data_IF_839042148671
#
_entry.id   IF_839042148671
#
_cell.length_a   1.000
_cell.length_b   1.000
_cell.length_c   1.000
_cell.angle_alpha   90.00
_cell.angle_beta   90.00
_cell.angle_gamma   90.00
#
_symmetry.space_group_name_H-M   'P 1'
#
loop_
_entity.id
_entity.type
_entity.pdbx_description
1 polymer ?
#
# COMPACT_ATOMS: atom_id res chain seq x y z
N UNK A 1 -9.98 26.58 -0.52
CA UNK A 1 -10.21 24.73 -0.37
C UNK A 1 -9.78 24.47 0.52
N UNK A 2 -10.13 23.63 1.26
CA UNK A 2 -10.01 22.91 2.71
C UNK A 2 -8.12 22.84 2.43
N UNK A 3 -7.74 22.76 4.04
CA UNK A 3 -6.55 22.46 4.11
C UNK A 3 -6.56 21.00 4.61
N UNK A 4 -5.32 20.15 5.22
CA UNK A 4 -5.42 19.32 5.58
C UNK A 4 -5.80 18.82 7.05
N UNK A 5 -5.92 19.76 7.75
CA UNK A 5 -6.99 19.75 8.85
C UNK A 5 -8.49 19.64 8.77
N UNK A 6 -8.62 20.49 7.34
CA UNK A 6 -10.51 20.46 7.37
C UNK A 6 -10.84 19.68 6.71
N UNK A 7 -9.92 18.79 6.06
CA UNK A 7 -9.67 17.49 5.57
C UNK A 7 -10.34 16.01 6.55
N UNK A 8 -8.91 16.43 7.15
CA UNK A 8 -9.11 15.59 8.63
C UNK A 8 -10.22 15.28 9.07
N UNK A 9 -10.76 16.75 9.27
CA UNK A 9 -12.06 16.64 10.79
C UNK A 9 -13.06 16.32 9.79
N UNK A 10 -13.35 16.84 8.35
CA UNK A 10 -14.32 15.77 7.62
C UNK A 10 -14.35 14.50 7.47
N UNK A 11 -13.45 13.84 7.39
CA UNK A 11 -12.90 12.33 7.91
C UNK A 11 -14.00 12.11 9.04
N UNK A 12 -13.52 12.48 10.17
CA UNK A 12 -13.76 12.16 11.55
C UNK A 12 -15.29 12.51 11.93
N UNK A 13 -15.81 13.55 11.41
CA UNK A 13 -17.18 13.88 11.54
C UNK A 13 -18.46 12.90 10.32
N UNK A 14 -17.74 11.87 9.46
CA UNK A 14 -18.28 11.19 8.35
C UNK A 14 -18.42 10.17 9.46
N UNK A 15 -17.79 9.85 10.58
CA UNK A 15 -17.74 8.50 11.63
C UNK A 15 -19.09 8.08 12.32
N UNK A 16 -20.06 7.05 11.74
CA UNK A 16 -20.90 6.84 12.46
C UNK A 16 -21.12 5.79 13.11
N UNK A 17 -21.60 5.42 14.42
CA UNK A 17 -21.52 4.12 15.34
C UNK A 17 -21.57 3.10 14.03
N UNK A 18 -20.53 1.97 14.30
CA UNK A 18 -21.38 0.25 13.74
C UNK A 18 -20.44 -0.30 13.91
N UNK A 19 -20.37 -1.50 14.21
CA UNK A 19 -20.00 -3.06 14.33
C UNK A 19 -19.12 -2.80 12.85
N UNK A 20 -17.74 -3.68 13.53
CA UNK A 20 -17.03 -4.14 12.14
C UNK A 20 -16.86 -5.89 12.84
N UNK A 21 -18.36 -6.71 12.08
CA UNK A 21 -17.82 -8.21 12.57
C UNK A 21 -17.16 -8.10 11.23
N UNK A 22 -16.12 -8.95 10.93
CA UNK A 22 -15.24 -9.82 9.94
C UNK A 22 -16.24 -10.76 8.91
N UNK A 23 -16.01 -10.38 7.55
CA UNK A 23 -16.60 -11.39 6.71
C UNK A 23 -15.95 -12.82 6.38
N UNK A 24 -14.35 -12.58 6.05
CA UNK A 24 -13.04 -13.82 6.04
C UNK A 24 -12.74 -13.90 7.19
N UNK A 25 -12.00 -15.03 6.74
CA UNK A 25 -10.77 -16.09 7.80
C UNK A 25 -9.90 -14.83 8.61
N UNK A 26 -9.59 -15.12 9.45
CA UNK A 26 -8.52 -14.05 10.34
C UNK A 26 -7.31 -14.39 9.59
N UNK A 27 -6.29 -13.47 9.03
CA UNK A 27 -5.13 -13.35 8.50
C UNK A 27 -4.09 -14.45 8.87
N UNK A 28 -4.00 -15.06 10.16
CA UNK A 28 -2.98 -16.10 10.49
C UNK A 28 -3.70 -17.44 10.09
N UNK A 29 -4.81 -18.07 9.89
CA UNK A 29 -5.32 -18.88 9.54
C UNK A 29 -5.17 -19.04 7.97
N UNK A 30 -5.80 -17.93 7.70
CA UNK A 30 -5.27 -17.67 6.04
C UNK A 30 -4.35 -18.20 5.60
N UNK A 31 -3.43 -17.65 6.30
CA UNK A 31 -1.79 -17.46 6.08
C UNK A 31 -1.00 -19.14 6.31
N UNK A 32 -1.87 -19.56 7.63
CA UNK A 32 -1.73 -21.20 7.76
C UNK A 32 -2.33 -22.49 6.91
N UNK A 33 -3.61 -21.61 5.74
CA UNK A 33 -4.23 -22.10 4.88
C UNK A 33 -3.48 -22.41 3.80
N UNK A 34 -2.69 -20.85 3.79
CA UNK A 34 -2.08 -20.94 2.09
C UNK A 34 -0.81 -21.75 1.99
N UNK A 35 -0.28 -22.10 3.57
CA UNK A 35 1.46 -22.42 3.83
C UNK A 35 0.92 -24.60 3.57
N UNK A 36 -0.02 -24.85 4.15
CA UNK A 36 -0.38 -25.91 4.14
C UNK A 36 -0.72 -26.29 2.63
N UNK A 37 -1.36 -25.74 1.65
CA UNK A 37 -1.82 -25.65 -0.04
C UNK A 37 -0.28 -25.40 -0.31
N UNK A 38 0.72 -24.82 -0.04
CA UNK A 38 1.77 -24.64 -0.90
C UNK A 38 2.52 -25.88 -0.60
N UNK A 39 2.87 -26.10 0.41
CA UNK A 39 3.73 -27.66 0.63
C UNK A 39 2.95 -28.87 -0.22
N UNK A 40 1.85 -28.38 -0.42
CA UNK A 40 1.34 -29.81 -1.21
C UNK A 40 1.56 -29.99 -2.36
N UNK A 41 1.27 -28.32 -3.38
CA UNK A 41 1.07 -28.30 -4.37
C UNK A 41 2.16 -27.62 -5.36
N UNK A 42 3.53 -26.70 -4.32
CA UNK A 42 4.47 -26.33 -4.74
C UNK A 42 4.33 -25.53 -5.72
N UNK A 43 3.32 -24.66 -6.74
CA UNK A 43 3.18 -23.69 -6.72
C UNK A 43 2.18 -23.28 -7.05
N UNK A 44 1.54 -21.74 -7.20
CA UNK A 44 0.25 -21.23 -7.37
C UNK A 44 0.57 -20.67 -8.53
N UNK A 45 -1.06 -21.09 -9.69
CA UNK A 45 -1.23 -20.81 -10.98
C UNK A 45 -1.34 -19.65 -11.05
N UNK A 46 -0.90 -18.62 -12.10
CA UNK A 46 -1.31 -17.08 -12.17
C UNK A 46 -1.71 -16.75 -13.41
N UNK A 47 -2.92 -15.67 -13.52
CA UNK A 47 -3.63 -15.15 -14.57
C UNK A 47 -2.78 -14.20 -15.51
N UNK A 48 -2.05 -13.49 -14.31
CA UNK A 48 -0.94 -12.21 -14.44
C UNK A 48 0.44 -12.26 -13.90
N UNK A 49 1.21 -11.42 -13.87
CA UNK A 49 2.77 -12.03 -13.11
C UNK A 49 2.65 -11.36 -11.47
N UNK A 50 1.57 -10.78 -11.09
CA UNK A 50 0.86 -10.52 -10.02
C UNK A 50 -0.24 -11.13 -9.32
N UNK A 51 -1.45 -11.58 -10.28
CA UNK A 51 -2.78 -11.97 -10.23
C UNK A 51 -2.96 -13.23 -9.76
N UNK A 52 -3.25 -14.40 -8.95
CA UNK A 52 -3.82 -15.51 -8.61
C UNK A 52 -4.55 -15.97 -9.91
N UNK A 53 -4.71 -17.10 -10.48
CA UNK A 53 -5.60 -17.49 -11.29
C UNK A 53 -6.95 -17.89 -10.74
N UNK A 54 -8.06 -17.36 -11.33
CA UNK A 54 -9.24 -17.98 -10.52
C UNK A 54 -9.70 -19.03 -10.29
N UNK A 55 -9.42 -20.12 -10.85
CA UNK A 55 -9.62 -21.44 -10.67
C UNK A 55 -8.57 -21.99 -9.68
N UNK A 56 -7.64 -21.23 -9.77
CA UNK A 56 -6.82 -21.90 -8.54
C UNK A 56 -6.83 -21.17 -6.92
N UNK A 57 -8.08 -20.15 -7.01
CA UNK A 57 -8.39 -19.33 -6.06
C UNK A 57 -9.52 -20.24 -5.46
N UNK A 58 -9.99 -20.47 -6.48
CA UNK A 58 -11.07 -21.01 -6.35
C UNK A 58 -11.15 -22.77 -5.70
N UNK A 59 -9.65 -23.80 -5.69
CA UNK A 59 -9.72 -24.50 -5.58
C UNK A 59 -8.99 -24.32 -4.08
N UNK A 60 -8.10 -23.85 -4.03
CA UNK A 60 -7.99 -23.04 -2.46
C UNK A 60 -8.28 -22.97 -1.92
N UNK A 61 -9.77 -22.56 -1.72
CA UNK A 61 -10.84 -22.08 -0.82
C UNK A 61 -11.37 -23.47 -0.72
N UNK A 62 -11.52 -24.40 -1.42
CA UNK A 62 -12.84 -25.76 -1.99
C UNK A 62 -11.67 -26.53 -0.66
N UNK A 63 -9.94 -26.72 -0.99
CA UNK A 63 -9.88 -27.34 0.06
C UNK A 63 -8.98 -27.01 1.44
N UNK A 64 -9.17 -25.78 0.99
CA UNK A 64 -8.48 -25.19 2.76
C UNK A 64 -9.86 -25.22 3.17
N UNK A 65 -10.97 -24.78 3.08
CA UNK A 65 -12.34 -24.14 3.57
C UNK A 65 -12.22 -22.84 4.00
N UNK A 66 -11.35 -22.46 3.60
CA UNK A 66 -11.10 -20.83 4.55
C UNK A 66 -10.94 -19.83 3.04
N UNK A 67 -11.61 -18.38 3.39
CA UNK A 67 -11.77 -17.91 2.53
C UNK A 67 -11.27 -16.33 2.92
N UNK A 68 -10.13 -15.48 2.65
CA UNK A 68 -9.98 -14.44 3.32
C UNK A 68 -10.76 -13.35 2.84
N UNK A 69 -10.83 -12.14 3.75
CA UNK A 69 -11.68 -11.12 3.55
C UNK A 69 -10.49 -10.32 2.05
N UNK A 70 -11.72 -9.90 1.26
CA UNK A 70 -11.04 -9.41 -0.27
C UNK A 70 -10.49 -10.52 -1.30
N UNK A 71 -10.34 -11.84 -0.48
CA UNK A 71 -10.38 -13.49 -1.14
C UNK A 71 -9.33 -13.66 -1.77
N UNK A 72 -9.14 -14.54 -2.12
CA UNK A 72 -7.46 -15.24 -2.58
C UNK A 72 -7.36 -15.16 -3.76
N UNK A 73 -7.47 -14.29 -4.70
CA UNK A 73 -6.77 -13.05 -5.23
C UNK A 73 -5.82 -12.46 -5.43
N UNK A 74 -6.62 -11.55 -4.04
CA UNK A 74 -5.98 -10.10 -4.01
C UNK A 74 -4.66 -10.96 -2.60
N UNK A 75 -5.73 -11.55 -1.81
CA UNK A 75 -4.44 -11.85 -0.44
C UNK A 75 -3.07 -13.05 -1.18
N UNK A 76 -2.82 -13.55 -2.27
CA UNK A 76 -2.16 -13.99 -2.88
C UNK A 76 -0.68 -13.01 -3.04
N UNK A 77 -1.40 -12.05 -4.14
CA UNK A 77 -0.02 -10.65 -4.25
C UNK A 77 0.48 -9.96 -3.34
N UNK A 78 -0.67 -9.61 -1.99
CA UNK A 78 0.29 -8.78 -1.13
C UNK A 78 0.96 -9.77 -0.11
N UNK A 79 0.76 -11.64 0.30
CA UNK A 79 1.71 -12.28 0.20
C UNK A 79 3.17 -12.11 -0.33
N UNK A 80 3.17 -11.87 -1.76
CA UNK A 80 4.66 -11.96 -2.01
C UNK A 80 5.36 -10.61 -1.48
N UNK A 81 4.37 -9.76 -1.06
CA UNK A 81 4.83 -8.02 -0.77
C UNK A 81 5.81 -8.29 0.86
N UNK A 82 4.83 -9.40 1.55
CA UNK A 82 5.54 -9.60 3.02
C UNK A 82 7.06 -10.89 2.64
N UNK A 83 6.89 -11.39 1.72
CA UNK A 83 7.70 -12.27 1.61
C UNK A 83 7.38 -13.53 1.84
N UNK A 84 6.17 -14.26 2.08
CA UNK A 84 5.81 -15.13 2.13
C UNK A 84 5.36 -16.07 0.85
N UNK A 85 5.13 -15.43 0.03
CA UNK A 85 5.14 -15.48 -1.49
C UNK A 85 6.27 -15.24 -2.29
N UNK A 86 6.74 -15.60 -3.76
CA UNK A 86 7.96 -15.16 -4.58
C UNK A 86 7.13 -15.53 -5.59
N UNK A 87 6.87 -14.03 -6.75
CA UNK A 87 6.07 -13.99 -7.71
C UNK A 87 7.67 -14.61 -8.68
N UNK A 88 6.66 -15.74 -9.86
CA UNK A 88 7.81 -15.90 -10.68
C UNK A 88 7.58 -15.95 -12.38
N UNK A 89 7.80 -16.05 -13.44
CA UNK A 89 7.37 -16.36 -14.52
C UNK A 89 6.79 -17.80 -14.77
N UNK A 90 5.42 -18.19 -14.23
CA UNK A 90 4.49 -19.36 -14.50
C UNK A 90 3.88 -19.51 -13.20
N UNK A 91 3.99 -18.62 -12.17
CA UNK A 91 3.26 -18.74 -10.88
C UNK A 91 4.03 -18.05 -9.58
N UNK A 92 3.05 -17.77 -8.36
CA UNK A 92 3.63 -18.15 -7.01
C UNK A 92 4.42 -18.85 -6.41
N UNK A 93 5.62 -19.27 -6.12
CA UNK A 93 6.30 -20.12 -5.36
C UNK A 93 6.76 -19.69 -3.94
N UNK A 94 6.96 -20.75 -3.15
CA UNK A 94 7.39 -20.32 -1.25
C UNK A 94 7.94 -19.47 -1.72
N UNK A 95 7.71 -18.13 -0.70
CA UNK A 95 8.81 -17.34 -0.26
C UNK A 95 9.63 -18.16 0.98
N UNK A 96 11.18 -17.34 1.06
CA UNK A 96 11.79 -17.07 2.19
C UNK A 96 11.19 -17.10 3.56
N UNK A 97 10.16 -16.59 3.73
CA UNK A 97 9.11 -16.57 5.11
C UNK A 97 8.47 -17.61 5.00
N UNK A 98 7.76 -18.26 4.14
CA UNK A 98 6.65 -18.88 4.55
C UNK A 98 6.34 -20.12 5.69
N UNK A 99 7.69 -20.78 5.99
CA UNK A 99 7.64 -21.66 7.43
C UNK A 99 7.72 -20.41 8.53
N UNK A 100 8.30 -19.31 8.48
CA UNK A 100 8.84 -18.45 9.76
C UNK A 100 6.90 -17.44 9.68
N UNK A 101 6.14 -17.62 8.70
CA UNK A 101 4.92 -16.77 8.78
C UNK A 101 3.74 -17.25 9.65
N UNK A 102 3.70 -18.76 9.41
CA UNK A 102 2.97 -19.58 10.19
C UNK A 102 3.11 -19.67 11.83
N UNK A 103 4.49 -19.08 12.45
CA UNK A 103 5.04 -18.76 13.49
C UNK A 103 4.50 -17.31 13.87
N UNK A 104 4.13 -16.43 13.26
CA UNK A 104 4.29 -14.90 13.20
C UNK A 104 2.61 -14.71 14.14
N UNK A 105 2.74 -13.85 15.04
CA UNK A 105 1.30 -13.41 15.14
C UNK A 105 0.30 -12.61 14.55
N UNK A 106 -0.96 -12.79 15.19
CA UNK A 106 -1.98 -12.04 13.97
C UNK A 106 -1.38 -10.73 13.37
N UNK A 107 -1.07 -9.39 14.65
CA UNK A 107 -0.60 -8.62 14.61
C UNK A 107 0.69 -8.62 13.66
N UNK A 108 1.12 -9.17 13.76
CA UNK A 108 2.86 -9.20 12.88
C UNK A 108 2.58 -9.57 11.75
N UNK A 109 1.69 -10.32 11.47
CA UNK A 109 0.98 -10.55 10.10
C UNK A 109 0.60 -9.59 9.29
N UNK A 110 -0.30 -8.79 10.17
CA UNK A 110 -1.28 -7.88 9.56
C UNK A 110 -0.36 -6.82 9.28
N UNK A 111 1.01 -6.18 9.93
CA UNK A 111 1.88 -5.50 9.97
C UNK A 111 2.56 -5.63 8.54
N UNK A 112 2.94 -7.45 8.96
CA UNK A 112 4.20 -7.57 7.55
C UNK A 112 3.66 -7.28 6.09
N UNK A 113 2.34 -7.44 6.08
CA UNK A 113 1.20 -7.52 4.97
C UNK A 113 1.25 -6.06 4.15
N UNK A 114 0.53 -5.41 5.63
CA UNK A 114 1.19 -3.71 4.79
C UNK A 114 1.80 -3.49 5.09
N UNK A 115 3.24 -3.51 5.40
CA UNK A 115 4.77 -3.11 4.76
C UNK A 115 4.57 -3.50 3.42
N UNK A 116 4.46 -4.77 3.29
CA UNK A 116 4.42 -5.21 2.11
C UNK A 116 4.37 -4.24 0.74
N UNK A 117 3.24 -3.26 1.21
CA UNK A 117 2.71 -2.56 -0.42
C UNK A 117 3.65 -0.93 0.75
N UNK A 118 3.69 -0.58 1.68
CA UNK A 118 3.98 0.65 2.11
C UNK A 118 5.55 0.59 2.46
N UNK A 119 6.11 -0.47 2.41
CA UNK A 119 7.75 -0.38 2.12
C UNK A 119 8.29 -0.44 0.69
N UNK A 120 7.38 -1.74 0.11
CA UNK A 120 8.30 -2.71 -1.00
C UNK A 120 7.44 -2.22 -1.87
N UNK A 121 6.17 -1.30 -2.30
CA UNK A 121 5.30 -0.85 -3.40
C UNK A 121 4.71 -2.35 -3.68
N UNK A 122 4.63 -3.30 -3.59
CA UNK A 122 3.61 -4.40 -3.60
C UNK A 122 2.06 -4.52 -2.75
N UNK A 123 1.15 -4.66 -3.93
CA UNK A 123 1.13 -5.30 -5.45
C UNK A 123 1.63 -3.90 -6.17
N UNK A 124 2.28 -4.43 -7.50
CA UNK A 124 2.61 -3.04 -8.30
C UNK A 124 1.62 -2.81 -8.96
N UNK A 125 -0.02 -2.88 -9.25
CA UNK A 125 -1.20 -2.45 -9.46
C UNK A 125 -1.30 -1.49 -8.69
N UNK A 126 -1.46 -1.40 -7.20
CA UNK A 126 -1.76 -0.45 -6.70
C UNK A 126 -0.66 0.95 -6.29
N UNK A 127 0.72 -0.02 -6.91
CA UNK A 127 1.61 1.26 -6.74
C UNK A 127 1.39 2.09 -8.20
N UNK A 128 1.25 1.54 -9.04
CA UNK A 128 1.20 2.36 -10.64
C UNK A 128 -0.20 3.44 -10.10
N UNK A 129 -1.18 2.88 -9.70
CA UNK A 129 -2.71 4.03 -9.39
C UNK A 129 -1.72 4.63 -8.51
N UNK A 130 -1.20 4.09 -7.71
CA UNK A 130 -0.40 5.33 -6.53
C UNK A 130 0.49 6.94 -7.22
N UNK A 131 1.27 6.20 -7.92
CA UNK A 131 2.02 7.27 -8.67
C UNK A 131 1.46 7.85 -9.94
N UNK A 132 0.06 7.24 -10.70
CA UNK A 132 -0.62 8.01 -11.42
C UNK A 132 -1.46 9.18 -10.45
N UNK A 133 -2.16 8.61 -9.60
CA UNK A 133 -2.64 9.66 -8.70
C UNK A 133 -1.63 10.90 -8.50
N UNK A 134 -0.55 10.46 -7.82
CA UNK A 134 0.26 11.73 -7.67
C UNK A 134 0.86 12.25 -8.67
N UNK A 135 0.30 11.93 -9.87
CA UNK A 135 1.28 12.44 -11.36
C UNK A 135 2.43 12.52 -11.82
N UNK A 136 3.00 11.13 -10.95
CA UNK A 136 4.53 10.93 -11.28
C UNK A 136 4.53 9.81 -12.68
N UNK A 137 5.53 10.54 -13.36
CA UNK A 137 5.96 9.67 -14.74
C UNK A 137 6.03 8.64 -14.39
N UNK A 138 5.79 7.58 -15.43
CA UNK A 138 5.76 6.23 -15.65
C UNK A 138 7.43 5.68 -15.49
N UNK A 139 7.94 6.31 -15.93
CA UNK A 139 9.37 6.06 -15.64
C UNK A 139 9.68 6.07 -14.22
N UNK A 140 9.88 7.05 -14.24
CA UNK A 140 10.38 7.53 -12.33
C UNK A 140 9.55 6.65 -11.60
N UNK A 141 8.37 6.35 -11.43
CA UNK A 141 7.49 4.94 -10.87
C UNK A 141 8.20 4.38 -10.89
N UNK A 142 8.63 3.11 -12.32
CA UNK A 142 9.43 1.95 -12.22
C UNK A 142 10.76 2.07 -11.94
N UNK A 143 11.57 2.99 -11.59
CA UNK A 143 12.67 3.25 -11.02
C UNK A 143 12.69 2.95 -10.32
N UNK A 144 11.83 3.83 -9.45
CA UNK A 144 11.42 3.98 -7.71
C UNK A 144 11.14 2.60 -7.41
N UNK A 145 10.37 1.92 -8.22
CA UNK A 145 9.70 0.64 -7.46
C UNK A 145 11.19 -0.60 -7.70
N UNK A 146 11.75 -0.66 -8.99
CA UNK A 146 12.94 -1.20 -9.30
C UNK A 146 13.67 -0.95 -7.85
N UNK A 147 14.12 0.14 -7.71
CA UNK A 147 15.20 0.17 -6.59
C UNK A 147 14.81 0.07 -5.31
N UNK A 148 13.45 -0.24 -4.87
CA UNK A 148 12.46 -0.22 -3.75
C UNK A 148 12.80 -1.76 -3.75
N UNK A 149 12.46 -2.76 -5.02
CA UNK A 149 12.37 -4.11 -4.77
C UNK A 149 14.07 -4.85 -4.33
N UNK A 150 15.11 -3.96 -5.06
CA UNK A 150 16.26 -4.48 -5.09
C UNK A 150 16.97 -3.63 -3.57
N UNK A 151 16.73 -3.11 -3.12
CA UNK A 151 16.64 -2.63 -1.57
C UNK A 151 16.27 -3.95 -0.75
N UNK A 152 14.65 -4.54 -1.04
CA UNK A 152 14.22 -5.83 -0.18
C UNK A 152 14.67 -6.92 -0.64
N UNK A 153 15.64 -6.87 -1.47
CA UNK A 153 16.09 -8.18 -2.24
C UNK A 153 17.63 -8.14 -1.26
N UNK A 154 18.16 -7.47 -1.50
CA UNK A 154 19.36 -7.15 -0.37
C UNK A 154 19.17 -7.76 1.18
N UNK A 155 17.73 -7.76 1.74
CA UNK A 155 17.17 -7.76 2.69
C UNK A 155 16.77 -9.27 3.10
N UNK A 156 17.04 -10.14 2.34
CA UNK A 156 16.43 -11.43 1.90
C UNK A 156 14.74 -11.12 1.66
N UNK A 157 14.74 -10.52 0.88
CA UNK A 157 12.95 -10.30 0.32
C UNK A 157 13.23 -10.94 -1.15
N UNK A 158 13.11 -11.83 -1.57
CA UNK A 158 14.04 -11.89 -3.09
C UNK A 158 12.48 -12.00 -4.37
N UNK A 159 12.26 -10.54 -4.52
CA UNK A 159 11.23 -10.32 -5.98
C UNK A 159 11.88 -10.23 -7.15
N UNK A 160 12.03 -11.69 -7.50
CA UNK A 160 12.55 -12.07 -8.58
C UNK A 160 13.41 -11.19 -9.76
N UNK A 161 14.99 -11.13 -9.80
CA UNK A 161 15.97 -9.90 -10.50
C UNK A 161 16.27 -10.48 -11.45
N UNK A 162 16.35 -10.09 -12.51
CA UNK A 162 17.07 -9.96 -13.75
C UNK A 162 17.79 -8.18 -13.87
N UNK A 163 18.92 -8.22 -13.95
CA UNK A 163 19.85 -6.82 -12.97
C UNK A 163 19.83 -6.27 -14.80
N UNK A 164 19.42 -4.79 -14.85
CA UNK A 164 19.53 -3.82 -16.22
C UNK A 164 20.10 -2.63 -15.46
N UNK A 165 21.17 -2.17 -16.26
CA UNK A 165 21.58 -0.88 -16.39
C UNK A 165 20.82 0.26 -15.86
N UNK A 166 21.06 0.92 -14.35
CA UNK A 166 19.87 2.02 -14.34
C UNK A 166 20.77 3.56 -14.56
N UNK A 167 21.70 3.68 -15.46
CA UNK A 167 22.95 4.69 -15.55
C UNK A 167 22.06 6.40 -15.87
N UNK A 168 20.58 5.62 -16.48
CA UNK A 168 19.92 6.69 -17.19
C UNK A 168 19.21 8.38 -16.75
N UNK A 169 19.42 7.28 -15.65
CA UNK A 169 18.11 9.14 -14.29
C UNK A 169 18.82 9.21 -13.34
N UNK A 170 18.93 10.81 -12.88
CA UNK A 170 20.05 10.75 -11.83
C UNK A 170 19.47 10.62 -10.28
N UNK A 171 20.35 10.06 -9.42
CA UNK A 171 19.79 9.76 -7.77
C UNK A 171 18.83 10.68 -7.51
N UNK A 172 19.49 12.17 -7.05
CA UNK A 172 18.69 13.33 -6.71
C UNK A 172 17.06 13.17 -6.98
N UNK A 173 16.95 13.50 -7.97
CA UNK A 173 15.87 13.44 -8.83
C UNK A 173 14.60 12.13 -8.30
N UNK A 174 15.55 11.04 -8.03
CA UNK A 174 14.50 9.65 -7.95
C UNK A 174 14.21 9.65 -6.47
N UNK A 175 15.72 10.48 -5.17
CA UNK A 175 14.99 10.18 -3.66
C UNK A 175 13.84 11.59 -3.69
N UNK A 176 13.71 12.32 -4.59
CA UNK A 176 12.74 13.22 -4.79
C UNK A 176 11.26 12.79 -4.93
N UNK A 177 11.66 11.81 -6.07
CA UNK A 177 10.18 10.75 -6.11
C UNK A 177 10.00 10.08 -5.34
N UNK A 178 10.78 9.23 -4.40
CA UNK A 178 10.65 8.29 -3.45
C UNK A 178 9.99 9.30 -1.88
N UNK A 179 10.61 10.33 -2.10
CA UNK A 179 10.18 11.34 -1.03
C UNK A 179 8.66 11.56 -1.13
N UNK A 180 8.19 11.79 -2.30
CA UNK A 180 6.71 11.76 -2.53
C UNK A 180 5.70 11.01 -2.08
N UNK A 181 6.06 9.58 -2.86
CA UNK A 181 5.56 8.67 -2.93
C UNK A 181 5.31 8.10 -0.96
N UNK A 182 6.48 8.19 -0.27
CA UNK A 182 6.55 7.50 0.82
C UNK A 182 5.79 9.11 1.99
N UNK A 183 6.16 10.12 1.31
CA UNK A 183 5.37 11.41 2.55
C UNK A 183 3.94 11.03 2.29
N UNK A 184 3.56 10.52 1.12
CA UNK A 184 2.02 10.83 1.15
C UNK A 184 1.74 9.60 1.73
N UNK A 185 2.10 8.11 1.37
CA UNK A 185 1.64 7.12 1.99
C UNK A 185 1.71 7.41 3.90
N UNK A 186 3.02 7.89 3.94
CA UNK A 186 3.07 8.34 5.86
C UNK A 186 1.98 8.90 6.30
N UNK A 187 1.27 9.92 5.39
CA UNK A 187 0.33 11.14 5.97
C UNK A 187 -0.98 9.70 6.31
N UNK A 188 -1.12 9.16 5.11
CA UNK A 188 -2.49 8.65 4.94
C UNK A 188 -2.13 7.50 6.01
N UNK A 189 -1.25 6.60 6.09
CA UNK A 189 -1.21 5.79 7.36
C UNK A 189 -1.20 6.24 8.59
N UNK A 190 -0.61 7.42 9.08
CA UNK A 190 -0.26 7.90 10.14
C UNK A 190 -1.76 8.46 10.58
N UNK A 191 -2.72 8.74 9.21
CA UNK A 191 -4.38 9.00 9.94
C UNK A 191 -5.07 8.06 9.88
N UNK A 192 -4.74 6.72 8.92
CA UNK A 192 -5.63 5.74 9.49
C UNK A 192 -5.72 5.17 11.02
N UNK A 193 -4.49 5.27 11.60
CA UNK A 193 -3.84 5.00 12.69
C UNK A 193 -4.82 5.76 13.95
N UNK A 194 -5.10 7.06 13.74
CA UNK A 194 -5.64 7.71 14.44
C UNK A 194 -7.42 8.07 14.27
N UNK A 195 -7.69 7.20 13.52
CA UNK A 195 -9.18 6.43 13.38
C UNK A 195 -9.77 5.85 14.45
N UNK A 196 -10.74 5.68 15.29
CA UNK A 196 -11.33 5.00 15.74
C UNK A 196 -12.16 4.03 15.55
N UNK A 197 -11.88 2.65 16.29
CA UNK A 197 -12.06 1.57 15.22
C UNK A 197 -13.40 0.52 15.34
N UNK A 198 -14.14 1.49 16.38
CA UNK A 198 -15.57 1.42 16.23
C UNK A 198 -16.44 2.15 15.34
N UNK A 199 -16.11 2.94 14.65
CA UNK A 199 -16.75 3.70 13.85
C UNK A 199 -16.71 3.37 12.03
N UNK A 200 -17.30 3.76 11.23
CA UNK A 200 -17.42 3.45 9.87
C UNK A 200 -17.74 4.82 8.91
N UNK A 201 -16.70 5.61 8.87
CA UNK A 201 -16.20 6.31 7.76
C UNK A 201 -16.04 6.44 6.39
N UNK A 202 -16.85 7.62 5.87
CA UNK A 202 -17.15 7.77 4.27
C UNK A 202 -16.18 7.66 3.55
N UNK A 203 -16.19 6.42 2.88
CA UNK A 203 -14.57 6.67 1.35
C UNK A 203 -14.49 7.77 0.40
N UNK A 204 -15.32 8.35 0.35
CA UNK A 204 -15.13 9.56 -0.10
C UNK A 204 -14.29 11.18 0.53
N UNK A 205 -15.10 10.74 1.73
CA UNK A 205 -14.48 11.62 3.11
C UNK A 205 -12.72 11.23 3.24
N UNK A 206 -12.15 9.89 3.18
CA UNK A 206 -11.03 8.90 3.27
C UNK A 206 -10.12 9.50 1.45
N UNK A 207 -11.30 9.93 0.23
CA UNK A 207 -10.59 10.05 -0.84
C UNK A 207 -9.77 11.59 -0.38
N UNK A 208 -10.70 12.41 -0.07
CA UNK A 208 -10.50 13.70 -0.29
C UNK A 208 -9.26 14.14 0.52
N UNK A 209 -9.10 13.21 1.53
CA UNK A 209 -7.56 13.72 2.56
C UNK A 209 -6.44 12.90 1.38
N UNK A 210 -7.18 11.94 1.81
CA UNK A 210 -5.64 11.19 0.15
C UNK A 210 -5.10 12.13 -0.79
N UNK A 211 -6.17 12.60 -1.78
CA UNK A 211 -6.20 13.47 -2.60
C UNK A 211 -5.52 14.71 -2.26
N UNK A 212 -5.60 15.48 -0.59
CA UNK A 212 -5.00 16.28 -0.28
C UNK A 212 -3.63 15.55 0.43
N UNK A 213 -3.55 15.06 0.94
CA UNK A 213 -2.38 14.41 1.05
C UNK A 213 -1.13 14.22 0.19
N UNK A 214 -1.64 13.96 -0.84
CA UNK A 214 -0.80 13.57 -2.95
C UNK A 214 -0.78 15.51 -2.79
N UNK A 215 -1.60 16.37 -2.86
CA UNK A 215 -0.83 17.48 -3.19
C UNK A 215 0.17 18.03 -1.88
N UNK A 216 -0.22 17.78 -0.27
CA UNK A 216 0.96 18.20 0.46
C UNK A 216 2.29 17.55 0.42
N UNK A 217 2.26 16.48 -0.37
CA UNK A 217 3.59 15.41 -0.39
C UNK A 217 4.26 16.13 -1.80
N UNK A 218 3.61 16.37 -2.58
CA UNK A 218 4.12 17.26 -4.02
C UNK A 218 4.96 18.30 -3.23
N UNK A 219 4.14 19.61 -2.59
CA UNK A 219 4.77 21.04 -1.93
C UNK A 219 6.15 20.67 -1.49
N UNK A 220 6.02 19.66 -0.51
CA UNK A 220 7.08 19.74 0.59
C UNK A 220 8.20 18.78 -0.19
N UNK A 221 7.71 18.22 -1.62
CA UNK A 221 9.46 17.77 -1.96
C UNK A 221 9.76 18.46 -3.14
N UNK A 222 8.98 19.19 -4.04
CA UNK A 222 9.82 20.64 -4.65
C UNK A 222 10.56 21.56 -4.27
N UNK A 223 10.44 21.69 -3.29
CA UNK A 223 11.45 22.52 -2.45
C UNK A 223 13.06 22.48 -3.31
N UNK A 224 13.72 21.43 -3.61
CA UNK A 224 15.05 21.18 -4.47
C UNK A 224 14.86 20.97 -6.10
N UNK A 225 13.86 21.15 -6.53
CA UNK A 225 14.10 20.94 -8.44
C UNK A 225 14.04 21.77 -8.73
N UNK A 226 15.15 22.16 -9.44
CA UNK A 226 15.75 23.26 -10.52
C UNK A 226 15.60 22.38 -11.53
N UNK A 227 15.17 23.25 -12.28
CA UNK A 227 14.89 22.97 -14.01
C UNK A 227 15.38 22.75 -15.07
N UNK A 228 16.55 21.47 -14.71
CA UNK A 228 17.95 21.58 -15.53
C UNK A 228 16.41 21.29 -16.77
N UNK A 229 16.98 22.25 -17.41
CA UNK A 229 16.51 21.79 -19.43
C UNK A 229 16.85 20.61 -19.98
N UNK A 230 15.86 20.05 -20.75
CA UNK A 230 16.43 18.79 -21.00
C UNK A 230 16.01 17.61 -20.50
N UNK A 231 16.04 17.20 -19.04
CA UNK A 231 15.77 16.39 -18.36
C UNK A 231 14.11 15.70 -18.07
N UNK A 232 13.88 14.71 -18.11
CA UNK A 232 12.52 13.94 -17.88
C UNK A 232 11.88 14.28 -16.73
N UNK A 233 11.01 15.30 -17.25
CA UNK A 233 9.87 15.72 -15.89
C UNK A 233 9.57 14.69 -15.09
N UNK A 234 9.64 14.88 -13.71
CA UNK A 234 9.66 13.87 -12.63
C UNK A 234 7.98 14.14 -12.48
N UNK A 235 7.24 14.88 -12.43
CA UNK A 235 5.62 14.79 -12.29
C UNK A 235 4.79 14.99 -13.96
N UNK A 236 4.60 14.82 -14.53
CA UNK A 236 3.81 14.64 -15.68
C UNK A 236 2.31 15.75 -15.75
N UNK A 237 1.63 14.99 -14.47
CA UNK A 237 -0.14 15.41 -14.21
C UNK A 237 -0.25 16.21 -12.92
N UNK A 238 -1.13 17.33 -12.76
CA UNK A 238 -1.91 17.08 -11.45
C UNK A 238 -2.30 16.31 -10.82
N UNK A 239 -2.56 16.43 -9.18
CA UNK A 239 -3.51 15.47 -8.75
C UNK A 239 -4.68 15.86 -8.56
N UNK A 240 -5.80 14.85 -9.46
CA UNK A 240 -6.70 14.89 -9.51
C UNK A 240 -7.49 13.72 -8.56
N UNK A 241 -9.30 14.10 -8.55
CA UNK A 241 -10.03 13.80 -7.43
C UNK A 241 -10.21 12.03 -8.49
N UNK A 242 -10.53 11.46 -9.46
CA UNK A 242 -10.63 10.47 -10.12
C UNK A 242 -9.51 9.68 -9.82
N UNK A 243 -8.11 10.48 -10.33
CA UNK A 243 -6.99 9.35 -9.98
C UNK A 243 -6.83 8.80 -8.74
N UNK A 244 -7.04 10.09 -7.56
CA UNK A 244 -7.27 9.49 -6.32
C UNK A 244 -7.85 8.59 -5.59
N UNK A 245 -9.14 8.80 -6.09
CA UNK A 245 -10.33 7.96 -6.26
C UNK A 245 -9.80 5.94 -6.35
N UNK A 246 -9.55 6.25 -7.32
CA UNK A 246 -8.72 5.08 -7.97
C UNK A 246 -7.47 4.34 -7.06
N UNK A 247 -6.67 5.08 -6.77
CA UNK A 247 -5.39 4.49 -5.80
C UNK A 247 -6.23 4.52 -4.52
N UNK A 248 -7.18 5.03 -4.04
CA UNK A 248 -7.83 4.84 -2.85
C UNK A 248 -8.41 3.36 -3.09
N UNK A 249 -9.17 3.10 -3.54
CA UNK A 249 -10.12 2.04 -4.04
C UNK A 249 -8.90 0.96 -4.74
N UNK A 250 -7.93 0.75 -4.95
CA UNK A 250 -6.76 -0.10 -5.12
C UNK A 250 -6.26 -0.61 -3.75
N UNK A 251 -5.21 0.23 -3.06
CA UNK A 251 -4.81 0.42 -1.72
C UNK A 251 -6.18 -0.16 -0.91
N UNK A 252 -7.29 -0.09 -0.87
CA UNK A 252 -8.68 -1.04 0.07
C UNK A 252 -8.45 -2.26 -0.21
N UNK A 253 -8.86 -2.31 -1.96
CA UNK A 253 -9.13 -4.18 -2.30
C UNK A 253 -7.89 -4.24 -2.67
N UNK A 254 -6.63 -4.29 -3.14
CA UNK A 254 -5.06 -5.08 -2.46
C UNK A 254 -4.42 -5.26 -1.61
N UNK A 255 -4.20 -4.15 -0.65
CA UNK A 255 -3.65 -4.19 0.86
C UNK A 255 -4.57 -4.22 1.96
N UNK A 256 -5.52 -3.27 1.93
CA UNK A 256 -5.86 -3.13 3.44
C UNK A 256 -7.12 -4.02 3.84
N UNK A 257 -7.64 -4.55 2.92
CA UNK A 257 -8.80 -5.11 3.12
C UNK A 257 -8.65 -6.72 2.96
N UNK A 258 -7.66 -7.37 2.39
CA UNK A 258 -6.38 -8.11 2.28
C UNK A 258 -5.60 -8.50 3.60
N UNK A 259 -4.75 -7.37 4.54
CA UNK A 259 -4.37 -7.40 5.55
C UNK A 259 -5.08 -7.55 6.73
N UNK A 260 -6.29 -7.55 6.48
CA UNK A 260 -7.30 -7.47 7.69
C UNK A 260 -7.21 -6.07 8.47
N UNK A 261 -6.52 -4.62 8.09
CA UNK A 261 -6.79 -3.85 8.68
C UNK A 261 -8.06 -2.80 8.21
N UNK A 262 -8.48 -3.09 7.24
CA UNK A 262 -9.81 -2.31 7.04
C UNK A 262 -10.85 -3.33 6.45
N UNK A 263 -12.16 -2.74 7.13
CA UNK A 263 -13.44 -3.36 6.80
C UNK A 263 -13.86 -2.79 5.36
N UNK A 264 -14.40 -3.17 4.20
CA UNK A 264 -15.15 -2.28 3.33
C UNK A 264 -16.36 -2.71 3.41
N UNK A 265 -17.49 -1.76 3.73
CA UNK A 265 -18.64 -2.56 3.65
C UNK A 265 -18.99 -1.48 2.22
N UNK A 266 -19.19 -2.00 1.18
CA UNK A 266 -19.78 -1.17 -0.14
C UNK A 266 -21.32 -0.71 0.23
N UNK A 267 -21.86 0.51 0.17
CA UNK A 267 -22.77 1.83 0.11
C UNK A 267 -22.67 2.33 1.56
N UNK A 268 -21.62 1.69 2.09
CA UNK A 268 -21.76 2.17 3.88
C UNK A 268 -20.82 2.84 3.78
N UNK A 269 -19.32 2.43 3.64
CA UNK A 269 -17.68 3.11 4.21
C UNK A 269 -16.92 1.96 4.74
N UNK A 270 -16.28 2.35 5.50
CA UNK A 270 -14.59 1.34 5.67
C UNK A 270 -14.88 2.05 7.48
N UNK A 271 -14.26 0.66 8.18
CA UNK A 271 -14.13 0.34 9.42
C UNK A 271 -12.75 0.23 9.39
N UNK A 272 -11.51 1.00 10.38
CA UNK A 272 -10.28 0.76 10.03
C UNK A 272 -10.14 -0.11 11.40
N UNK A 273 -8.91 -1.26 11.86
CA UNK A 273 -8.55 -1.65 12.53
C UNK A 273 -7.32 -1.09 13.05
N UNK A 274 -7.28 0.50 13.43
CA UNK A 274 -6.28 1.54 14.01
C UNK A 274 -4.72 0.48 14.73
N UNK A 275 -5.00 -0.22 15.71
CA UNK A 275 -4.12 -1.31 16.11
C UNK A 275 -3.12 -1.89 15.33
N UNK A 276 -3.92 -2.43 14.09
CA UNK A 276 -2.81 -3.27 12.95
C UNK A 276 -1.58 -2.05 12.25
N UNK A 277 -2.12 -0.70 12.27
CA UNK A 277 -1.10 0.25 12.06
C UNK A 277 -0.04 0.83 12.95
N UNK A 278 -0.27 0.58 14.29
CA UNK A 278 0.84 1.12 15.64
C UNK A 278 2.00 1.22 14.67
N UNK A 279 2.24 -0.23 14.43
CA UNK A 279 4.24 -0.19 14.01
C UNK A 279 4.38 -0.37 12.84
N UNK A 280 3.51 -0.18 11.98
CA UNK A 280 3.27 -0.05 10.60
C UNK A 280 4.69 0.98 9.54
N UNK A 281 5.46 0.40 9.30
CA UNK A 281 6.88 1.37 8.88
C UNK A 281 6.41 1.82 7.45
N UNK A 282 6.56 3.21 6.86
CA UNK A 282 6.58 3.32 5.18
C UNK A 282 7.74 3.99 5.00
N UNK A 283 8.02 2.98 3.97
CA UNK A 283 9.47 3.28 3.12
C UNK A 283 10.82 3.31 4.37
N UNK A 284 11.45 4.16 4.69
CA UNK A 284 12.23 4.18 5.75
C UNK A 284 11.86 4.79 6.87
N UNK A 285 10.29 5.05 6.76
CA UNK A 285 9.95 5.91 7.92
C UNK A 285 9.20 5.11 8.78
N UNK A 286 9.95 5.08 10.31
CA UNK A 286 9.20 4.51 11.51
C UNK A 286 8.08 5.38 11.68
N UNK A 287 7.15 5.30 12.88
CA UNK A 287 6.21 5.61 13.39
C UNK A 287 6.09 7.19 13.34
N UNK A 288 7.22 7.46 14.28
CA UNK A 288 7.80 8.61 14.95
C UNK A 288 7.58 10.16 13.98
N UNK A 289 8.61 9.41 12.69
CA UNK A 289 8.47 10.36 11.29
C UNK A 289 7.12 10.70 10.58
N UNK A 290 6.76 9.67 10.91
CA UNK A 290 4.82 9.75 10.31
C UNK A 290 4.30 10.43 10.67
N UNK A 291 4.39 10.25 12.29
CA UNK A 291 3.76 11.01 13.19
C UNK A 291 3.94 13.10 12.76
N UNK A 292 5.59 13.00 12.43
CA UNK A 292 5.98 14.67 12.08
C UNK A 292 5.33 14.98 10.89
N UNK A 293 5.26 13.68 9.87
CA UNK A 293 4.59 14.46 8.64
C UNK A 293 3.22 14.95 8.42
N UNK A 294 2.59 13.68 9.83
CA UNK A 294 0.70 14.33 9.77
C UNK A 294 0.41 15.58 10.52
N UNK A 295 2.02 16.11 11.33
CA UNK A 295 1.58 17.32 12.00
C UNK A 295 1.75 18.37 11.25
N UNK A 296 2.56 18.53 10.18
CA UNK A 296 3.01 19.20 8.96
C UNK A 296 1.97 19.19 8.17
N UNK A 297 0.99 18.35 7.58
CA UNK A 297 -0.30 18.23 6.93
C UNK A 297 -1.10 18.67 7.61
N UNK A 298 -1.35 18.86 8.67
CA UNK A 298 -2.51 19.61 9.47
C UNK A 298 -2.84 20.27 9.96
N UNK A 299 -1.15 20.95 9.94
CA UNK A 299 -0.85 22.47 10.35
C UNK A 299 -1.05 23.30 9.32
N UNK A 300 -1.34 22.77 8.06
CA UNK A 300 -1.27 23.42 6.62
C UNK A 300 0.41 24.74 6.56
N UNK A 301 1.47 23.55 6.93
CA UNK A 301 2.77 24.65 6.93
C UNK A 301 3.41 24.35 5.44
N UNK A 302 3.11 23.07 4.62
CA UNK A 302 3.14 23.15 3.39
C UNK A 302 2.54 23.98 2.43
N UNK A 303 1.41 24.21 3.04
CA UNK A 303 0.65 25.02 1.70
C UNK A 303 0.80 26.68 1.74
N UNK A 304 1.55 27.66 3.00
CA UNK A 304 1.94 28.70 2.96
C UNK A 304 2.65 29.30 1.91
N UNK A 305 3.47 28.58 1.34
CA UNK A 305 4.43 29.08 0.45
C UNK A 305 3.75 29.03 -1.52
N UNK A 306 2.34 28.46 -1.29
CA UNK A 306 1.96 28.49 -2.58
C UNK A 306 0.61 29.59 -2.52
N UNK A 307 0.73 30.87 -1.62
CA UNK A 307 -0.48 31.88 -1.55
C UNK A 307 0.11 33.34 -2.24
#
# INVERSE_FOLDING_TARGET
MMDGMGRFEALLSSGSRGECAAMGAPVCETVGALASYMRAEGRLRTRAAWELDEAEAMRLAQVSGVVPEGGWVRFVGLCAGAGVLVARGGGFEAGPKLKKACAWSTPELEQRLVEGFTRWLVPPATAASWFVALGVHPLWGLKLARQVHREGALLGLDPGREVRDDAILGARRLEGVRRHVFVSLAVVVGVLRRLTGERIYEVGALTRLVEEAMRFARVVAYDDDDEDAGQLQVVVEEVCWRAAQHAVWALMDEVLVPAGVVRWDIGRGIAVRARALERVRVGALGVGAQDTWVRLFLSGSGGRKVA
#
